data_IF_147558426517
#
_entry.id   IF_147558426517
#
_cell.length_a   1.000
_cell.length_b   1.000
_cell.length_c   1.000
_cell.angle_alpha   90.00
_cell.angle_beta   90.00
_cell.angle_gamma   90.00
#
_symmetry.space_group_name_H-M   'P 1'
#
loop_
_entity.id
_entity.type
_entity.pdbx_description
1 polymer ?
#
# COMPACT_ATOMS: atom_id res chain seq x y z
N UNK A 1 -5.50 49.72 -34.63
CA UNK A 1 -5.52 49.33 -32.88
C UNK A 1 -6.29 48.01 -32.55
N UNK A 2 -6.85 47.01 -33.36
CA UNK A 2 -7.52 46.17 -33.09
C UNK A 2 -7.83 44.83 -32.70
N UNK A 3 -6.00 44.53 -33.23
CA UNK A 3 -6.07 43.25 -33.50
C UNK A 3 -5.87 42.50 -32.34
N UNK A 4 -5.17 42.63 -31.69
CA UNK A 4 -5.25 42.17 -29.77
C UNK A 4 -6.40 42.02 -29.54
N UNK A 5 -7.46 42.35 -29.46
CA UNK A 5 -8.83 42.51 -28.68
C UNK A 5 -8.88 41.33 -28.83
N UNK A 6 -9.65 41.31 -30.65
CA UNK A 6 -10.35 40.27 -31.24
C UNK A 6 -9.61 39.30 -31.43
N UNK A 7 -8.04 39.19 -31.64
CA UNK A 7 -7.32 37.40 -30.60
C UNK A 7 -7.68 36.97 -29.40
N UNK A 8 -8.00 37.83 -28.13
CA UNK A 8 -7.82 37.60 -26.54
C UNK A 8 -9.54 36.91 -26.81
N UNK A 9 -10.53 37.96 -27.69
CA UNK A 9 -11.67 37.84 -27.64
C UNK A 9 -12.06 35.96 -28.08
N UNK A 10 -11.73 35.56 -29.12
CA UNK A 10 -11.86 34.15 -29.53
C UNK A 10 -11.47 33.55 -28.88
N UNK A 11 -10.38 33.70 -28.29
CA UNK A 11 -9.22 32.67 -27.51
C UNK A 11 -10.32 32.07 -26.18
N UNK A 12 -10.81 33.23 -25.37
CA UNK A 12 -11.65 33.07 -24.72
C UNK A 12 -12.19 32.37 -24.88
N UNK A 13 -13.54 32.39 -25.82
CA UNK A 13 -14.77 31.75 -26.35
C UNK A 13 -14.15 30.37 -26.28
N UNK A 14 -13.35 29.91 -27.69
CA UNK A 14 -12.52 28.41 -27.24
C UNK A 14 -12.76 27.98 -26.45
N UNK A 15 -11.59 28.82 -25.00
CA UNK A 15 -11.59 27.93 -23.66
C UNK A 15 -12.52 27.64 -22.99
N UNK A 16 -13.64 28.88 -23.09
CA UNK A 16 -15.00 28.53 -22.56
C UNK A 16 -15.33 27.11 -22.99
N UNK A 17 -16.08 27.29 -24.11
CA UNK A 17 -16.48 25.97 -25.21
C UNK A 17 -15.67 24.69 -24.58
N UNK A 18 -14.38 25.00 -24.31
CA UNK A 18 -14.02 23.21 -24.18
C UNK A 18 -13.90 23.45 -22.64
N UNK A 19 -14.14 24.61 -21.49
CA UNK A 19 -14.24 24.47 -20.18
C UNK A 19 -15.37 23.74 -19.46
N UNK A 20 -16.05 24.35 -19.72
CA UNK A 20 -17.16 24.48 -19.57
C UNK A 20 -18.90 24.30 -21.06
N UNK A 21 -18.45 24.23 -21.58
CA UNK A 21 -19.12 23.30 -22.53
C UNK A 21 -20.41 24.88 -22.88
N UNK A 22 -20.17 25.70 -22.75
CA UNK A 22 -21.01 27.21 -23.32
C UNK A 22 -21.07 26.84 -24.65
N UNK A 23 -22.24 26.17 -25.26
CA UNK A 23 -22.17 25.73 -26.67
C UNK A 23 -23.52 26.78 -27.72
N UNK A 24 -23.62 27.77 -27.33
CA UNK A 24 -24.87 29.01 -27.35
C UNK A 24 -24.49 29.56 -28.88
N UNK A 25 -25.44 29.42 -29.55
CA UNK A 25 -24.75 30.27 -31.17
C UNK A 25 -24.30 31.57 -31.09
N UNK A 26 -25.07 32.21 -29.92
CA UNK A 26 -25.30 33.95 -29.35
C UNK A 26 -23.73 33.99 -28.75
N UNK A 27 -23.31 33.34 -28.51
CA UNK A 27 -21.95 33.22 -27.63
C UNK A 27 -20.72 34.76 -28.50
N UNK A 28 -20.91 34.82 -29.67
CA UNK A 28 -20.25 35.83 -30.47
C UNK A 28 -20.35 37.28 -30.32
N UNK A 29 -21.86 36.99 -30.07
CA UNK A 29 -22.84 38.10 -30.22
C UNK A 29 -22.87 39.17 -28.92
N UNK A 30 -22.48 38.37 -27.42
CA UNK A 30 -22.57 38.85 -26.09
C UNK A 30 -21.16 40.00 -25.89
N UNK A 31 -21.30 40.59 -25.32
CA UNK A 31 -20.45 41.42 -24.94
C UNK A 31 -19.59 41.04 -23.62
N UNK A 32 -18.44 40.89 -23.68
CA UNK A 32 -17.55 40.73 -22.56
C UNK A 32 -17.85 40.66 -21.24
N UNK A 33 -18.65 41.49 -20.87
CA UNK A 33 -19.69 41.28 -19.62
C UNK A 33 -20.62 40.30 -19.40
N UNK A 34 -21.81 40.09 -20.72
CA UNK A 34 -22.60 39.17 -20.76
C UNK A 34 -21.52 37.84 -20.92
N UNK A 35 -20.55 37.68 -21.64
CA UNK A 35 -20.08 36.12 -21.45
C UNK A 35 -19.55 36.23 -20.24
N UNK A 36 -19.39 36.88 -19.43
CA UNK A 36 -18.33 36.43 -18.11
C UNK A 36 -19.53 36.49 -17.31
N UNK A 37 -20.67 37.29 -17.15
CA UNK A 37 -22.26 36.96 -16.28
C UNK A 37 -22.66 35.10 -16.72
N UNK A 38 -22.62 35.11 -17.76
CA UNK A 38 -22.87 33.68 -18.70
C UNK A 38 -22.25 32.70 -18.22
N UNK A 39 -20.63 32.77 -17.71
CA UNK A 39 -19.51 31.84 -18.00
C UNK A 39 -19.71 31.40 -16.20
N UNK A 40 -20.23 32.45 -15.72
CA UNK A 40 -20.21 32.81 -14.25
C UNK A 40 -21.16 31.67 -13.36
N UNK A 41 -23.07 32.45 -14.18
CA UNK A 41 -24.03 31.44 -13.70
C UNK A 41 -23.39 30.17 -14.33
N UNK A 42 -22.87 29.51 -14.82
CA UNK A 42 -22.46 27.86 -15.66
C UNK A 42 -22.12 27.44 -14.61
N UNK A 43 -20.48 28.42 -14.42
CA UNK A 43 -19.65 27.64 -13.07
C UNK A 43 -20.49 27.33 -11.69
N UNK A 44 -21.15 28.53 -11.61
CA UNK A 44 -21.65 28.75 -10.55
C UNK A 44 -22.65 27.31 -10.17
N UNK A 45 -23.70 26.74 -10.91
CA UNK A 45 -24.25 25.49 -11.27
C UNK A 45 -23.77 24.44 -11.19
N UNK A 46 -22.29 24.43 -11.79
CA UNK A 46 -21.41 23.38 -12.48
C UNK A 46 -20.98 22.58 -11.14
N UNK A 47 -21.01 21.34 -11.08
CA UNK A 47 -20.46 20.48 -9.55
C UNK A 47 -19.26 19.96 -9.90
N UNK A 48 -18.90 20.02 -11.26
CA UNK A 48 -17.29 20.19 -11.47
C UNK A 48 -17.08 20.57 -12.58
N UNK A 49 -15.67 21.06 -12.09
CA UNK A 49 -14.93 21.80 -13.27
C UNK A 49 -13.84 21.28 -14.02
N UNK A 50 -13.93 20.21 -14.99
CA UNK A 50 -12.75 19.05 -15.24
C UNK A 50 -12.00 19.80 -16.20
N UNK A 51 -12.09 20.65 -16.49
CA UNK A 51 -11.31 21.50 -17.39
C UNK A 51 -10.73 22.60 -16.26
N UNK A 52 -10.63 22.46 -15.35
CA UNK A 52 -10.54 24.09 -14.45
C UNK A 52 -8.99 24.80 -14.94
N UNK A 53 -8.28 24.61 -15.02
CA UNK A 53 -6.82 25.49 -16.02
C UNK A 53 -7.49 25.83 -17.08
N UNK A 54 -8.27 25.57 -18.15
CA UNK A 54 -8.93 26.17 -18.95
C UNK A 54 -9.83 27.54 -18.77
N UNK A 55 -10.87 26.81 -17.67
CA UNK A 55 -11.95 27.75 -17.27
C UNK A 55 -11.22 29.31 -16.54
N UNK A 56 -10.26 28.85 -15.74
CA UNK A 56 -9.42 29.62 -14.86
C UNK A 56 -8.81 30.73 -15.88
N UNK A 57 -8.27 30.44 -16.94
CA UNK A 57 -7.46 31.19 -17.83
C UNK A 57 -8.70 31.75 -18.51
N UNK A 58 -10.05 31.56 -19.04
CA UNK A 58 -10.97 32.18 -19.75
C UNK A 58 -11.29 32.69 -18.69
N UNK A 59 -11.40 32.92 -17.55
CA UNK A 59 -11.93 33.92 -15.99
C UNK A 59 -10.75 34.98 -16.20
N UNK A 60 -9.45 34.49 -15.96
CA UNK A 60 -8.49 35.72 -16.01
C UNK A 60 -8.62 36.97 -17.07
N UNK A 61 -8.90 35.95 -18.32
CA UNK A 61 -8.71 36.91 -19.62
C UNK A 61 -9.97 37.97 -19.32
N UNK A 62 -11.09 37.12 -19.14
CA UNK A 62 -12.44 37.85 -19.26
C UNK A 62 -12.45 39.22 -18.06
N UNK A 63 -11.92 38.71 -16.77
CA UNK A 63 -11.78 40.01 -15.81
C UNK A 63 -10.85 41.05 -15.84
N UNK A 64 -10.03 40.41 -17.21
CA UNK A 64 -9.04 42.11 -17.29
C UNK A 64 -9.66 42.87 -18.58
N UNK A 65 -11.12 42.01 -19.08
CA UNK A 65 -11.55 42.96 -19.87
C UNK A 65 -12.61 43.49 -19.71
N UNK A 66 -13.31 43.28 -18.04
CA UNK A 66 -14.52 44.02 -17.57
C UNK A 66 -13.74 44.60 -16.30
N UNK A 67 -14.48 45.95 -16.29
CA UNK A 67 -14.04 47.01 -14.65
C UNK A 67 -14.56 45.93 -13.92
N UNK A 68 -13.38 46.16 -13.14
CA UNK A 68 -13.76 45.62 -11.17
C UNK A 68 -14.77 46.03 -10.86
N UNK A 69 -15.46 47.16 -10.62
CA UNK A 69 -16.59 48.00 -10.01
C UNK A 69 -18.08 47.60 -10.71
N UNK A 70 -17.70 46.68 -11.57
CA UNK A 70 -19.10 45.82 -12.22
C UNK A 70 -19.28 44.75 -12.34
N UNK A 71 -18.31 44.01 -11.54
CA UNK A 71 -17.85 42.29 -11.44
C UNK A 71 -19.62 42.44 -10.47
N UNK A 72 -19.83 43.33 -9.54
CA UNK A 72 -21.11 42.64 -8.65
C UNK A 72 -22.28 43.03 -9.21
N UNK A 73 -22.04 44.01 -10.53
CA UNK A 73 -23.51 44.08 -10.96
C UNK A 73 -23.88 43.07 -12.35
N UNK A 74 -22.70 42.24 -12.33
CA UNK A 74 -23.33 40.73 -12.68
C UNK A 74 -23.46 39.79 -11.98
N UNK A 75 -23.29 39.92 -10.78
CA UNK A 75 -23.60 38.86 -10.00
C UNK A 75 -22.46 37.48 -9.60
N UNK A 76 -20.91 38.43 -10.04
CA UNK A 76 -19.42 38.19 -9.49
C UNK A 76 -19.27 38.49 -8.25
N UNK A 77 -18.88 37.59 -7.17
CA UNK A 77 -17.48 38.32 -5.92
C UNK A 77 -16.97 39.89 -5.87
N UNK A 78 -16.60 40.51 -5.71
CA UNK A 78 -16.56 42.32 -5.59
C UNK A 78 -15.07 42.20 -6.66
N UNK A 79 -14.38 41.26 -6.16
CA UNK A 79 -13.07 41.61 -7.16
C UNK A 79 -12.58 40.82 -7.64
N UNK A 80 -11.68 40.14 -8.71
CA UNK A 80 -10.67 39.52 -9.48
C UNK A 80 -10.66 38.49 -8.83
N UNK A 81 -10.24 38.59 -7.44
CA UNK A 81 -9.02 37.91 -6.79
C UNK A 81 -10.52 36.84 -6.13
N UNK A 82 -11.07 37.75 -5.73
CA UNK A 82 -12.64 36.74 -5.33
C UNK A 82 -13.08 35.94 -5.94
N UNK A 83 -13.15 35.52 -7.41
CA UNK A 83 -13.96 35.34 -8.57
C UNK A 83 -12.56 34.00 -8.41
N UNK A 84 -11.58 34.24 -8.49
CA UNK A 84 -10.76 32.77 -9.08
C UNK A 84 -10.38 32.42 -7.87
N UNK A 85 -10.31 32.51 -6.35
CA UNK A 85 -10.38 32.47 -5.20
C UNK A 85 -11.38 31.11 -4.94
N UNK A 86 -12.99 31.30 -5.90
CA UNK A 86 -13.73 30.63 -6.07
C UNK A 86 -13.82 29.54 -6.69
N UNK A 87 -13.45 29.58 -7.71
CA UNK A 87 -13.08 28.54 -8.87
C UNK A 87 -11.80 27.50 -8.05
N UNK A 88 -11.25 28.13 -7.35
CA UNK A 88 -9.83 27.23 -6.44
C UNK A 88 -10.47 26.25 -5.97
N UNK A 89 -11.85 27.11 -4.99
CA UNK A 89 -12.07 26.17 -4.13
C UNK A 89 -13.27 25.34 -4.63
N UNK A 90 -13.87 25.65 -5.46
CA UNK A 90 -14.53 24.59 -6.26
C UNK A 90 -13.94 23.47 -6.93
N UNK A 91 -12.73 23.19 -7.35
CA UNK A 91 -11.35 22.68 -8.03
C UNK A 91 -11.29 21.63 -6.50
N UNK A 92 -11.30 22.34 -5.50
CA UNK A 92 -10.25 21.34 -4.37
C UNK A 92 -11.83 20.80 -4.04
N UNK A 93 -13.08 20.81 -4.29
CA UNK A 93 -14.35 20.19 -3.68
C UNK A 93 -14.47 18.95 -4.83
N UNK A 94 -14.16 19.31 -5.86
CA UNK A 94 -14.41 18.12 -6.53
C UNK A 94 -13.67 17.31 -6.83
N UNK A 95 -12.11 17.38 -6.58
CA UNK A 95 -10.43 16.62 -6.17
C UNK A 95 -10.98 15.94 -4.91
N UNK A 96 -11.57 16.56 -3.93
CA UNK A 96 -12.15 15.30 -2.68
C UNK A 96 -13.46 14.56 -2.87
N UNK A 97 -14.03 14.76 -3.67
CA UNK A 97 -14.99 14.07 -3.99
C UNK A 97 -15.08 12.61 -4.67
N UNK A 98 -14.13 13.08 -5.66
CA UNK A 98 -13.26 12.04 -6.39
C UNK A 98 -12.14 11.40 -5.78
N UNK A 99 -11.42 11.31 -4.86
CA UNK A 99 -10.60 10.99 -3.89
C UNK A 99 -11.45 10.23 -2.92
N UNK A 100 -12.52 10.47 -2.49
CA UNK A 100 -13.78 9.55 -1.44
C UNK A 100 -14.50 8.42 -2.43
N UNK A 101 -14.86 8.48 -3.33
CA UNK A 101 -15.30 7.83 -4.00
C UNK A 101 -14.17 6.72 -4.91
N UNK A 102 -13.14 6.67 -4.91
CA UNK A 102 -12.02 6.00 -5.07
C UNK A 102 -12.12 5.37 -3.90
N UNK A 103 -12.09 6.07 -2.43
CA UNK A 103 -11.83 5.79 -1.41
C UNK A 103 -13.10 4.52 -1.07
N UNK A 104 -14.38 4.85 -0.98
CA UNK A 104 -15.08 4.22 -1.23
C UNK A 104 -15.09 2.82 -1.96
N UNK A 105 -14.54 3.07 -2.58
CA UNK A 105 -14.69 1.35 -4.05
C UNK A 105 -13.34 0.80 -3.56
N UNK A 106 -12.79 1.00 -3.08
CA UNK A 106 -11.09 0.49 -2.22
C UNK A 106 -11.38 -0.11 -1.07
N UNK A 107 -12.39 0.38 -0.07
CA UNK A 107 -12.95 -0.10 1.18
C UNK A 107 -13.52 -1.15 0.45
N UNK A 108 -14.99 -1.08 -0.16
CA UNK A 108 -15.34 -2.34 -0.41
C UNK A 108 -15.16 -3.81 -0.87
N UNK A 109 -14.02 -3.18 -1.87
CA UNK A 109 -13.00 -4.60 -2.55
C UNK A 109 -12.31 -5.15 -1.38
N UNK A 110 -11.94 -4.36 -0.77
CA UNK A 110 -11.18 -4.65 0.58
C UNK A 110 -12.05 -5.56 1.93
N UNK A 111 -13.38 -4.82 2.22
CA UNK A 111 -14.41 -5.60 2.62
C UNK A 111 -15.05 -7.02 1.88
N UNK A 112 -14.83 -7.03 0.79
CA UNK A 112 -15.33 -8.50 -0.05
C UNK A 112 -14.68 -8.77 0.10
N UNK A 113 -12.97 -9.26 -0.03
CA UNK A 113 -12.04 -10.12 0.17
C UNK A 113 -12.18 -10.15 1.79
N UNK A 114 -11.86 -9.58 2.81
CA UNK A 114 -11.70 -10.02 3.87
C UNK A 114 -13.03 -10.86 4.35
N UNK A 115 -14.31 -10.65 3.18
CA UNK A 115 -15.62 -11.42 4.22
C UNK A 115 -15.20 -13.03 3.39
N UNK A 116 -14.99 -12.62 1.83
CA UNK A 116 -14.19 -14.26 1.43
C UNK A 116 -13.56 -14.88 2.53
N UNK A 117 -12.58 -14.34 2.71
CA UNK A 117 -11.61 -15.32 3.80
C UNK A 117 -12.47 -15.88 5.44
N UNK A 118 -13.22 -14.16 5.13
CA UNK A 118 -14.34 -14.54 6.87
C UNK A 118 -15.02 -16.06 6.86
N UNK A 119 -15.30 -16.30 5.52
CA UNK A 119 -16.78 -17.19 4.79
C UNK A 119 -16.04 -18.63 4.86
N UNK A 120 -14.71 -18.50 4.54
CA UNK A 120 -14.24 -19.98 4.24
C UNK A 120 -13.81 -20.50 5.96
N UNK A 121 -13.74 -19.62 6.58
CA UNK A 121 -13.20 -20.18 7.79
C UNK A 121 -14.44 -20.33 8.51
N UNK A 122 -15.33 -19.44 9.01
CA UNK A 122 -16.44 -19.48 9.04
C UNK A 122 -17.88 -19.10 8.86
N UNK A 123 -18.21 -20.09 8.05
CA UNK A 123 -19.43 -19.86 6.99
C UNK A 123 -21.06 -19.14 8.26
N UNK A 124 -21.64 -18.58 7.45
CA UNK A 124 -22.53 -18.06 7.89
C UNK A 124 -22.34 -17.44 9.42
N UNK A 125 -21.26 -16.83 9.52
CA UNK A 125 -21.10 -16.11 10.93
C UNK A 125 -20.57 -14.09 10.82
N UNK A 126 -20.99 -13.51 11.27
CA UNK A 126 -21.09 -11.76 10.68
C UNK A 126 -19.28 -12.17 11.03
N UNK A 127 -18.71 -11.07 9.97
CA UNK A 127 -17.32 -11.06 9.87
C UNK A 127 -16.63 -9.95 10.68
N UNK A 128 -15.77 -11.17 11.78
CA UNK A 128 -14.84 -10.11 12.80
C UNK A 128 -13.50 -10.21 12.77
N UNK A 129 -12.86 -9.29 12.29
CA UNK A 129 -11.16 -9.06 12.22
C UNK A 129 -10.62 -9.76 13.37
N UNK A 130 -11.25 -10.01 14.63
CA UNK A 130 -10.94 -10.21 15.96
C UNK A 130 -10.52 -11.70 16.03
N UNK A 131 -11.95 -12.44 15.02
CA UNK A 131 -12.38 -13.36 15.25
C UNK A 131 -11.63 -14.22 14.30
N UNK A 132 -11.23 -13.73 13.73
CA UNK A 132 -10.64 -14.13 12.11
C UNK A 132 -8.75 -14.29 12.72
N UNK A 133 -8.90 -13.10 13.42
CA UNK A 133 -7.45 -13.54 13.48
C UNK A 133 -6.94 -13.90 14.84
N UNK A 134 -7.75 -14.24 15.86
CA UNK A 134 -7.60 -15.10 16.81
C UNK A 134 -7.90 -17.00 16.03
N UNK A 135 -8.40 -16.92 14.93
CA UNK A 135 -8.47 -18.33 14.57
C UNK A 135 -6.94 -18.43 13.85
N UNK A 136 -6.80 -18.02 12.61
CA UNK A 136 -5.71 -17.57 12.17
C UNK A 136 -4.36 -18.33 12.92
N UNK A 137 -4.63 -17.23 14.08
CA UNK A 137 -3.48 -17.78 15.35
C UNK A 137 -3.63 -19.45 16.05
N UNK A 138 -4.95 -19.92 15.96
CA UNK A 138 -5.16 -21.07 17.05
C UNK A 138 -4.27 -22.34 15.61
N UNK A 139 -4.91 -21.74 14.19
CA UNK A 139 -4.47 -22.92 13.09
C UNK A 139 -2.93 -23.13 13.16
N UNK A 140 -2.50 -21.86 13.34
CA UNK A 140 -0.81 -22.02 13.22
C UNK A 140 -0.71 -22.63 14.61
N UNK A 141 -0.61 -22.35 15.32
CA UNK A 141 -0.33 -22.89 17.26
C UNK A 141 -0.10 -24.26 16.26
N UNK A 142 -2.13 -25.02 16.05
CA UNK A 142 -1.65 -26.04 15.98
C UNK A 142 -1.05 -26.88 15.15
N UNK A 143 -0.54 -26.29 13.77
CA UNK A 143 0.47 -26.61 12.92
C UNK A 143 1.44 -26.53 13.08
N UNK A 144 2.38 -25.93 14.18
CA UNK A 144 3.24 -26.01 14.66
C UNK A 144 3.79 -27.02 15.61
N UNK A 145 2.78 -27.17 16.25
CA UNK A 145 2.38 -28.23 17.83
C UNK A 145 2.63 -29.45 17.10
N UNK A 146 2.50 -29.49 15.76
CA UNK A 146 2.30 -31.23 14.68
C UNK A 146 3.61 -31.32 13.91
N UNK A 147 4.21 -30.16 13.74
CA UNK A 147 5.13 -30.14 12.85
C UNK A 147 6.65 -30.00 13.67
N UNK A 148 6.62 -29.62 14.67
CA UNK A 148 8.09 -29.52 15.20
C UNK A 148 8.31 -31.21 15.73
N UNK A 149 7.34 -32.19 16.56
CA UNK A 149 7.96 -33.16 16.64
C UNK A 149 8.30 -34.12 15.56
N UNK A 150 7.86 -33.81 14.34
CA UNK A 150 8.07 -34.69 13.21
C UNK A 150 9.30 -34.19 12.60
N UNK A 151 9.76 -33.26 12.49
CA UNK A 151 10.77 -32.36 12.26
C UNK A 151 11.71 -33.24 13.36
N UNK A 152 11.67 -32.97 14.49
CA UNK A 152 12.30 -33.15 15.89
C UNK A 152 12.75 -34.72 15.31
N UNK A 153 11.95 -35.83 14.97
CA UNK A 153 12.19 -37.32 14.97
C UNK A 153 13.06 -37.71 13.20
N UNK A 154 12.89 -36.84 12.04
CA UNK A 154 13.36 -36.58 11.29
C UNK A 154 14.94 -36.29 11.24
N UNK A 155 14.85 -35.51 12.20
CA UNK A 155 16.78 -34.69 12.56
C UNK A 155 17.09 -36.00 13.51
N UNK A 156 16.50 -36.79 14.22
CA UNK A 156 17.12 -37.64 14.96
C UNK A 156 17.46 -39.16 13.98
N UNK A 157 16.19 -39.42 13.09
CA UNK A 157 17.02 -40.28 12.20
C UNK A 157 18.09 -39.76 11.17
N UNK A 158 18.36 -38.55 10.84
CA UNK A 158 19.27 -38.84 10.27
C UNK A 158 20.32 -38.35 10.74
N UNK A 159 20.40 -38.11 12.32
CA UNK A 159 21.84 -38.05 13.43
C UNK A 159 22.15 -39.64 13.56
N UNK A 160 21.12 -40.64 13.70
CA UNK A 160 21.66 -42.16 13.77
C UNK A 160 22.16 -42.51 12.39
N UNK A 161 21.41 -42.37 11.07
CA UNK A 161 22.15 -42.54 9.90
C UNK A 161 23.57 -42.11 9.93
N UNK A 162 23.83 -40.71 9.64
CA UNK A 162 25.00 -40.25 10.28
C UNK A 162 26.10 -41.04 11.47
N UNK A 163 25.21 -41.48 12.35
CA UNK A 163 26.48 -42.15 13.85
C UNK A 163 26.86 -43.24 13.37
N UNK A 164 25.45 -44.15 12.39
CA UNK A 164 26.20 -45.40 12.11
C UNK A 164 27.68 -45.73 11.14
N UNK A 165 28.10 -44.29 10.25
CA UNK A 165 29.20 -44.33 9.75
C UNK A 165 30.12 -43.73 10.25
N UNK A 166 29.53 -42.97 11.58
CA UNK A 166 31.09 -42.88 12.64
C UNK A 166 31.54 -43.51 13.72
N UNK A 167 33.12 -43.63 14.03
CA UNK A 167 33.61 -44.41 14.87
C UNK A 167 33.12 -43.74 16.36
N UNK A 168 33.48 -44.45 17.49
CA UNK A 168 33.17 -43.81 18.54
C UNK A 168 33.17 -42.56 19.31
N UNK A 169 34.55 -42.11 18.71
CA UNK A 169 35.17 -40.60 18.98
C UNK A 169 34.79 -39.46 18.19
N UNK A 170 34.21 -39.80 16.73
CA UNK A 170 33.58 -39.26 16.10
C UNK A 170 32.36 -39.15 16.35
N UNK A 171 31.68 -40.14 16.86
CA UNK A 171 30.39 -40.19 17.17
C UNK A 171 29.81 -38.65 18.26
N UNK A 172 31.32 -38.76 19.73
CA UNK A 172 31.20 -37.98 20.33
C UNK A 172 31.39 -36.73 20.06
N UNK A 173 32.29 -36.54 19.11
CA UNK A 173 32.42 -35.02 18.39
C UNK A 173 30.92 -34.17 17.38
N UNK A 174 29.86 -35.60 16.69
CA UNK A 174 29.27 -34.97 16.01
C UNK A 174 28.11 -34.79 17.01
N UNK A 175 27.95 -35.31 18.57
CA UNK A 175 26.83 -34.92 19.63
C UNK A 175 27.56 -33.81 20.46
N UNK A 176 29.11 -33.33 19.93
CA UNK A 176 29.42 -31.87 20.67
C UNK A 176 29.09 -30.71 19.60
N UNK A 177 28.92 -31.43 18.57
CA UNK A 177 28.87 -30.45 16.76
C UNK A 177 27.31 -29.87 17.59
N UNK A 178 26.25 -30.53 17.72
CA UNK A 178 24.93 -30.83 17.70
C UNK A 178 24.60 -29.62 19.09
N UNK A 179 25.43 -29.92 20.20
CA UNK A 179 24.91 -29.45 20.87
C UNK A 179 25.93 -27.76 21.18
N UNK A 180 26.85 -27.47 20.43
CA UNK A 180 27.44 -25.98 20.32
C UNK A 180 26.68 -25.61 19.48
N UNK A 181 25.98 -26.25 18.19
CA UNK A 181 24.78 -25.44 17.91
C UNK A 181 23.83 -24.67 18.47
N UNK A 182 23.03 -25.67 19.00
CA UNK A 182 22.34 -25.89 20.04
C UNK A 182 22.37 -24.47 21.07
N UNK A 183 23.51 -24.14 21.58
CA UNK A 183 24.24 -22.67 22.74
C UNK A 183 24.19 -21.85 21.47
N UNK A 184 24.62 -21.79 19.97
CA UNK A 184 24.98 -21.15 19.48
C UNK A 184 23.42 -20.30 19.13
N UNK A 185 22.10 -20.92 19.25
CA UNK A 185 21.03 -20.62 18.25
C UNK A 185 20.21 -20.25 19.49
N UNK A 186 20.32 -20.42 20.74
CA UNK A 186 19.74 -20.26 22.26
C UNK A 186 20.17 -18.45 22.56
N UNK A 187 21.99 -18.79 22.69
CA UNK A 187 22.48 -16.94 23.13
C UNK A 187 22.75 -15.82 22.23
N UNK A 188 22.52 -16.22 20.83
CA UNK A 188 23.21 -15.80 20.02
C UNK A 188 24.11 -15.27 19.92
N UNK A 189 25.06 -15.77 20.27
CA UNK A 189 26.67 -15.19 20.74
C UNK A 189 27.63 -15.95 20.12
N UNK A 190 28.11 -15.18 19.05
CA UNK A 190 29.19 -15.52 18.15
C UNK A 190 30.11 -15.70 18.81
N UNK A 191 30.60 -15.75 19.62
CA UNK A 191 32.00 -16.72 20.65
C UNK A 191 32.04 -18.14 20.13
N UNK A 192 31.02 -18.86 20.35
CA UNK A 192 31.09 -20.70 20.14
C UNK A 192 30.90 -20.84 18.64
N UNK A 193 30.93 -19.73 17.74
CA UNK A 193 31.27 -20.23 16.47
C UNK A 193 32.38 -21.12 15.94
N UNK A 194 33.40 -19.86 16.13
CA UNK A 194 35.03 -20.53 16.01
C UNK A 194 34.79 -22.14 16.67
N UNK A 195 34.43 -22.43 17.74
CA UNK A 195 34.54 -23.76 17.79
C UNK A 195 33.38 -24.68 17.26
N UNK A 196 32.52 -24.37 16.85
CA UNK A 196 31.26 -25.02 15.79
C UNK A 196 32.31 -25.39 14.50
N UNK A 197 33.03 -24.48 13.86
CA UNK A 197 33.92 -24.87 12.58
C UNK A 197 34.93 -25.56 12.69
N UNK A 198 35.71 -25.79 14.27
CA UNK A 198 36.63 -26.51 14.51
C UNK A 198 35.79 -28.30 14.40
N UNK A 199 34.74 -28.24 15.37
CA UNK A 199 34.49 -29.80 15.25
C UNK A 199 33.71 -29.77 13.65
N UNK A 200 33.15 -28.86 12.74
CA UNK A 200 32.78 -29.28 11.13
C UNK A 200 33.91 -29.75 10.73
N UNK A 201 35.21 -29.21 10.98
CA UNK A 201 36.49 -29.63 10.16
C UNK A 201 37.11 -31.18 10.56
N UNK A 202 36.75 -31.39 12.01
CA UNK A 202 37.53 -32.43 11.94
C UNK A 202 36.59 -33.95 11.63
N UNK A 203 34.70 -33.23 11.31
CA UNK A 203 34.14 -33.67 11.06
C UNK A 203 34.35 -34.37 9.81
N UNK A 204 34.56 -33.21 8.59
CA UNK A 204 34.91 -33.34 7.40
C UNK A 204 35.45 -34.40 6.75
N UNK A 205 36.77 -35.03 7.60
CA UNK A 205 37.51 -36.15 7.40
C UNK A 205 36.80 -37.24 7.03
N UNK A 206 36.05 -37.39 7.44
CA UNK A 206 34.92 -38.88 7.14
C UNK A 206 33.43 -38.43 7.05
N UNK A 207 33.18 -37.09 7.35
CA UNK A 207 31.28 -37.26 6.78
C UNK A 207 31.14 -36.13 5.50
N UNK A 208 30.27 -36.16 4.47
CA UNK A 208 30.69 -34.68 3.51
C UNK A 208 29.79 -33.96 3.77
N UNK A 209 30.28 -32.79 3.70
CA UNK A 209 30.31 -30.92 4.20
C UNK A 209 28.67 -31.19 4.12
N UNK A 210 28.10 -31.44 2.47
CA UNK A 210 26.28 -31.81 2.78
C UNK A 210 25.58 -31.94 4.16
N UNK A 211 26.31 -33.69 4.58
CA UNK A 211 25.51 -34.22 5.52
C UNK A 211 25.37 -33.36 6.65
N UNK A 212 26.75 -32.75 7.28
CA UNK A 212 26.44 -31.95 8.23
C UNK A 212 26.11 -30.62 8.28
N UNK A 213 25.84 -29.95 7.17
CA UNK A 213 25.19 -28.72 6.87
C UNK A 213 23.35 -28.73 7.01
N UNK A 214 23.46 -30.32 6.59
CA UNK A 214 21.68 -30.52 6.63
C UNK A 214 21.11 -30.91 7.79
N UNK A 215 22.17 -31.40 8.93
CA UNK A 215 22.09 -31.77 10.30
C UNK A 215 21.35 -30.39 10.83
N UNK A 216 22.97 -29.79 10.35
CA UNK A 216 22.72 -28.29 11.77
C UNK A 216 21.26 -27.34 11.38
N UNK A 217 21.45 -27.43 9.34
CA UNK A 217 20.23 -26.50 8.82
C UNK A 217 18.74 -27.17 9.77
N UNK A 218 18.74 -28.37 9.23
CA UNK A 218 17.31 -28.89 10.53
C UNK A 218 17.35 -28.66 11.22
N UNK A 219 18.07 -28.55 12.32
CA UNK A 219 18.32 -28.05 13.77
C UNK A 219 17.94 -26.70 14.17
N UNK A 220 18.34 -25.80 12.95
CA UNK A 220 18.03 -24.22 13.14
C UNK A 220 16.82 -24.34 12.96
N UNK A 221 16.05 -24.92 11.35
CA UNK A 221 14.96 -24.82 11.52
C UNK A 221 13.86 -24.92 12.60
N UNK A 222 13.89 -26.87 12.99
CA UNK A 222 13.10 -26.93 14.61
C UNK A 222 13.51 -25.70 15.55
N UNK A 223 14.39 -25.06 15.86
CA UNK A 223 14.84 -23.81 17.08
C UNK A 223 14.04 -22.61 16.18
N UNK A 224 14.07 -22.20 14.88
CA UNK A 224 12.72 -20.85 14.65
C UNK A 224 11.60 -21.64 14.31
N UNK A 225 11.14 -22.47 14.53
CA UNK A 225 9.72 -23.16 14.46
C UNK A 225 8.83 -22.78 16.00
N UNK A 226 10.53 -23.47 16.66
CA UNK A 226 9.40 -23.82 18.36
C UNK A 226 9.62 -22.31 18.99
N UNK A 227 10.45 -21.03 18.61
CA UNK A 227 10.73 -20.13 19.04
C UNK A 227 8.95 -19.32 18.63
N UNK A 228 9.47 -19.36 17.09
CA UNK A 228 8.04 -18.83 16.55
C UNK A 228 6.14 -19.32 17.24
N UNK A 229 6.61 -20.56 17.48
CA UNK A 229 5.36 -21.15 18.38
C UNK A 229 5.24 -20.45 20.03
N UNK A 230 6.51 -20.48 20.64
CA UNK A 230 6.55 -20.07 21.82
C UNK A 230 5.80 -18.29 21.88
N UNK A 231 6.50 -17.53 20.49
CA UNK A 231 6.08 -16.50 20.54
C UNK A 231 4.65 -16.31 20.12
N UNK A 232 3.80 -17.09 19.34
CA UNK A 232 2.39 -16.90 19.63
C UNK A 232 1.82 -17.44 20.72
N UNK A 233 2.17 -18.20 21.50
CA UNK A 233 1.37 -18.74 22.73
C UNK A 233 1.62 -17.55 23.70
N UNK A 234 2.32 -16.71 23.58
CA UNK A 234 2.98 -15.96 24.90
C UNK A 234 2.41 -14.49 24.35
N UNK A 235 1.55 -14.01 23.04
CA UNK A 235 1.11 -12.83 22.59
C UNK A 235 -0.38 -13.42 22.73
#
# INVERSE_FOLDING_TARGET
>A
MNNSTALNRTRVEGLLIRSIYIYDYDIRRLSDEQLLQRAWEIVRKCYNLRHYSLCRTAFELLLDMVEENRLITLGLPGTKQEVLFYLETKKQQTNIELDLEQFEDLLRVVNDEFNQINNLVYPNQPSSFQILRAEIKRLKVQDLINQIPLKKQELEQLINTVAEQLNRAERYILEKLLQENSRILQTNDNFNVERLNELKEVLSETLIQEELQTLLNKQSEIFYLAKHLENLQTE
#
